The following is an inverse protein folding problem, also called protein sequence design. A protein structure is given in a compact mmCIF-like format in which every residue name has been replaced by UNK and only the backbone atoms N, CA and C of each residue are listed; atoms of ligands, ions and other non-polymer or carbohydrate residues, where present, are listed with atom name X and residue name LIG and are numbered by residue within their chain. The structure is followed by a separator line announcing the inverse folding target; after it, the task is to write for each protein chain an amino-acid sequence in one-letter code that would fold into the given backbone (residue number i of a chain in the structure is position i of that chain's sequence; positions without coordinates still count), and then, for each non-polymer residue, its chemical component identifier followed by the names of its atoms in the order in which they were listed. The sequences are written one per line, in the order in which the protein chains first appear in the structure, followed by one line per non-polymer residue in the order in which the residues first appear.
data_IF_725813791130
#
_entry.id   IF_725813791130
#
_cell.length_a   1.000
_cell.length_b   1.000
_cell.length_c   1.000
_cell.angle_alpha   90.00
_cell.angle_beta   90.00
_cell.angle_gamma   90.00
#
_symmetry.space_group_name_H-M   'P 1'
#
loop_
_entity.id
_entity.type
_entity.pdbx_description
1 polymer ?
#
# COMPACT_ATOMS: atom_id res chain seq x y z
N UNK A 1 -16.72 9.92 10.95
CA UNK A 1 -16.16 8.78 11.56
C UNK A 1 -14.65 9.10 11.67
N UNK A 2 -14.28 9.15 12.63
CA UNK A 2 -12.82 9.80 13.11
C UNK A 2 -12.20 8.40 13.61
N UNK A 3 -11.29 8.22 12.28
CA UNK A 3 -10.97 6.51 12.46
C UNK A 3 -9.88 6.63 13.11
N UNK A 4 -9.00 7.58 13.10
CA UNK A 4 -7.96 8.59 14.12
C UNK A 4 -8.30 8.82 15.54
N UNK A 5 -9.46 8.95 16.42
CA UNK A 5 -9.61 9.26 17.48
C UNK A 5 -9.87 8.19 18.26
N UNK A 6 -8.77 7.48 18.82
CA UNK A 6 -8.56 6.98 20.66
C UNK A 6 -6.49 6.66 20.81
N UNK A 7 -6.48 7.75 21.57
CA UNK A 7 -5.32 6.86 22.54
C UNK A 7 -4.03 7.73 21.87
N UNK A 8 -3.72 8.97 22.70
CA UNK A 8 -2.27 9.47 23.21
C UNK A 8 -1.90 10.36 21.68
N UNK A 9 -2.91 11.49 21.28
CA UNK A 9 -2.08 12.06 20.59
C UNK A 9 -1.15 13.75 21.27
N UNK A 10 0.27 13.55 21.66
CA UNK A 10 0.85 14.48 21.69
C UNK A 10 0.21 16.17 20.91
N UNK A 11 -0.41 17.08 21.62
CA UNK A 11 -0.88 18.25 20.82
C UNK A 11 0.68 18.77 19.80
N UNK A 12 0.12 18.39 18.38
CA UNK A 12 1.52 18.68 17.20
C UNK A 12 1.06 20.29 17.38
N UNK A 13 0.29 21.26 17.80
CA UNK A 13 0.21 23.14 17.64
C UNK A 13 1.32 23.66 17.71
N UNK A 14 1.77 23.80 16.63
CA UNK A 14 3.48 24.35 16.78
C UNK A 14 4.64 23.33 16.28
N UNK A 15 4.19 22.15 16.20
CA UNK A 15 5.42 21.17 15.33
C UNK A 15 5.81 21.18 14.39
N UNK A 16 6.86 21.51 13.72
CA UNK A 16 7.72 21.60 12.38
C UNK A 16 7.51 19.82 11.71
N UNK A 17 7.47 19.08 12.65
CA UNK A 17 7.57 17.72 11.68
C UNK A 17 6.16 17.07 13.27
N UNK A 18 4.91 16.76 12.06
CA UNK A 18 4.13 16.17 12.89
C UNK A 18 3.78 14.45 12.81
N UNK A 19 3.16 14.17 13.18
CA UNK A 19 2.64 12.37 13.48
C UNK A 19 2.77 11.82 11.76
N UNK A 20 2.59 10.50 11.58
CA UNK A 20 2.39 10.08 10.59
C UNK A 20 1.16 10.24 9.76
N UNK A 21 0.14 9.89 10.39
CA UNK A 21 -1.57 10.08 9.58
C UNK A 21 -1.11 11.91 9.31
N UNK A 22 -0.79 12.65 9.97
CA UNK A 22 -0.84 14.03 9.68
C UNK A 22 -0.07 14.42 8.70
N UNK A 23 1.35 13.84 8.50
CA UNK A 23 2.41 14.00 7.39
C UNK A 23 2.02 13.82 6.16
N UNK A 24 1.47 11.94 6.41
CA UNK A 24 1.66 10.94 5.01
C UNK A 24 0.19 10.82 5.03
N UNK A 25 -0.71 12.18 4.63
CA UNK A 25 -2.37 12.00 4.75
C UNK A 25 -2.87 11.18 3.66
N UNK A 26 -2.79 11.09 2.28
CA UNK A 26 -3.06 10.41 1.49
C UNK A 26 -3.07 8.63 1.68
N UNK A 27 -1.64 8.54 1.79
CA UNK A 27 -1.48 6.83 2.38
C UNK A 27 -2.03 6.19 3.61
N UNK A 28 -2.04 7.20 4.45
CA UNK A 28 -3.07 6.75 6.04
C UNK A 28 -4.12 6.54 5.49
N UNK A 29 -4.88 7.52 4.61
CA UNK A 29 -6.28 7.57 4.57
C UNK A 29 -7.03 6.27 3.80
N UNK A 30 -6.01 5.93 2.39
CA UNK A 30 -5.90 4.53 1.75
C UNK A 30 -5.61 3.54 2.30
N UNK A 31 -4.96 3.54 3.82
CA UNK A 31 -4.33 2.14 4.57
C UNK A 31 -5.76 2.11 5.39
N UNK A 32 -6.72 2.93 5.51
CA UNK A 32 -7.93 3.24 6.61
C UNK A 32 -8.64 2.79 5.47
N UNK A 33 -8.83 2.99 4.31
CA UNK A 33 -10.41 2.47 3.48
C UNK A 33 -9.84 1.14 3.00
N UNK A 34 -8.85 0.87 3.11
CA UNK A 34 -8.33 -0.69 2.21
C UNK A 34 -8.14 -1.51 3.48
N UNK A 35 -8.59 -0.91 4.95
CA UNK A 35 -8.54 -2.50 5.92
C UNK A 35 -7.36 -2.40 6.87
N UNK A 36 -6.21 -1.74 6.06
CA UNK A 36 -4.75 -2.55 6.52
C UNK A 36 -4.37 -1.80 7.33
N UNK A 37 -5.14 -0.44 7.82
CA UNK A 37 -4.11 0.24 8.23
C UNK A 37 -4.63 -0.37 10.35
N UNK A 38 -3.58 -0.43 11.00
CA UNK A 38 -3.47 -1.14 12.14
C UNK A 38 -3.84 -0.71 13.37
N UNK A 39 -5.15 -0.67 13.65
CA UNK A 39 -5.91 0.16 14.75
C UNK A 39 -6.49 -1.01 15.51
N UNK A 40 -6.23 -1.37 16.56
CA UNK A 40 -6.77 -2.25 17.61
C UNK A 40 -7.76 -2.16 17.89
N UNK A 41 -8.48 -1.06 18.25
CA UNK A 41 -10.14 -0.73 18.66
C UNK A 41 -11.36 -1.31 17.49
N UNK A 42 -10.58 -1.33 16.35
CA UNK A 42 -11.46 -1.74 15.08
C UNK A 42 -11.17 -2.94 14.67
N UNK A 43 -10.91 -3.88 16.14
CA UNK A 43 -10.15 -5.14 15.83
C UNK A 43 -10.90 -5.86 15.03
N UNK A 44 -11.85 -6.37 15.65
CA UNK A 44 -13.33 -7.35 15.38
C UNK A 44 -13.88 -6.78 14.00
N UNK A 45 -13.83 -5.25 13.54
CA UNK A 45 -14.68 -4.69 12.67
C UNK A 45 -13.92 -4.75 11.56
N UNK A 46 -12.84 -4.70 11.35
CA UNK A 46 -12.11 -5.13 10.39
C UNK A 46 -12.20 -6.66 10.01
N UNK A 47 -12.33 -7.47 10.54
CA UNK A 47 -12.70 -9.07 10.02
C UNK A 47 -13.69 -8.98 9.51
N UNK A 48 -14.99 -8.19 10.03
CA UNK A 48 -16.35 -8.70 9.69
C UNK A 48 -16.12 -7.78 7.88
N UNK A 49 -15.61 -6.39 7.87
CA UNK A 49 -15.18 -6.10 6.64
C UNK A 49 -14.30 -6.84 6.07
N UNK A 50 -12.96 -7.10 5.88
CA UNK A 50 -12.30 -8.23 4.95
C UNK A 50 -13.23 -9.58 5.05
N UNK A 51 -14.10 -9.86 5.64
CA UNK A 51 -14.79 -11.09 5.23
C UNK A 51 -16.12 -10.47 4.19
N UNK A 52 -16.30 -9.42 4.71
CA UNK A 52 -17.11 -8.44 3.64
C UNK A 52 -16.50 -8.46 2.35
N UNK A 53 -15.59 -8.34 2.11
CA UNK A 53 -14.71 -7.51 1.25
C UNK A 53 -14.13 -8.95 0.06
N UNK A 54 -14.62 -10.05 0.99
CA UNK A 54 -14.39 -11.64 0.10
C UNK A 54 -15.64 -12.13 -0.38
N UNK A 55 -16.63 -12.01 0.48
CA UNK A 55 -17.99 -11.95 -0.04
C UNK A 55 -18.21 -11.53 -1.33
N UNK A 56 -18.04 -10.13 -0.85
CA UNK A 56 -18.49 -8.99 -2.43
C UNK A 56 -17.68 -9.42 -3.89
N UNK A 57 -16.32 -9.78 -3.82
CA UNK A 57 -15.41 -10.62 -4.94
C UNK A 57 -15.76 -11.95 -5.23
N UNK A 58 -15.89 -12.72 -4.63
CA UNK A 58 -15.99 -14.20 -4.89
C UNK A 58 -16.85 -14.69 -6.34
N UNK A 59 -18.09 -13.37 -6.44
CA UNK A 59 -18.70 -13.82 -7.61
C UNK A 59 -18.16 -13.56 -8.79
N UNK A 60 -17.36 -12.82 -8.94
CA UNK A 60 -16.68 -12.14 -10.43
C UNK A 60 -14.97 -12.69 -10.05
N UNK A 61 -14.78 -13.38 -9.45
CA UNK A 61 -13.94 -14.29 -9.20
C UNK A 61 -14.22 -15.58 -9.78
N UNK A 62 -15.37 -16.03 -8.98
CA UNK A 62 -15.79 -17.59 -9.52
C UNK A 62 -16.06 -17.19 -11.11
N UNK A 63 -16.63 -16.28 -11.71
CA UNK A 63 -16.84 -16.43 -13.54
C UNK A 63 -15.34 -16.04 -13.88
N UNK A 64 -14.46 -15.30 -13.21
CA UNK A 64 -13.30 -15.50 -13.83
C UNK A 64 -12.21 -16.88 -13.83
N UNK A 65 -12.44 -17.70 -12.72
CA UNK A 65 -12.22 -18.69 -12.84
C UNK A 65 -12.76 -19.85 -13.66
N UNK A 66 -13.90 -19.51 -13.63
CA UNK A 66 -14.88 -20.72 -14.77
C UNK A 66 -14.36 -20.23 -16.51
N UNK A 67 -13.90 -18.96 -16.57
CA UNK A 67 -13.34 -18.80 -17.91
C UNK A 67 -12.37 -19.07 -18.14
N UNK A 68 -11.59 -19.19 -17.29
CA UNK A 68 -9.59 -19.50 -17.01
C UNK A 68 -10.20 -21.19 -17.83
N UNK A 69 -10.59 -21.67 -16.59
CA UNK A 69 -11.28 -23.27 -17.03
C UNK A 69 -11.89 -23.66 -18.34
N UNK A 70 -11.98 -23.34 -19.01
CA UNK A 70 -12.84 -23.50 -20.33
C UNK A 70 -11.52 -22.82 -21.51
N UNK A 71 -10.81 -21.53 -21.30
CA UNK A 71 -9.68 -21.69 -22.18
C UNK A 71 -8.70 -22.86 -21.68
N UNK A 72 -8.39 -23.18 -20.72
CA UNK A 72 -8.17 -24.31 -20.60
C UNK A 72 -8.11 -25.73 -21.50
N UNK A 73 -9.25 -25.80 -21.57
CA UNK A 73 -10.46 -26.62 -22.07
C UNK A 73 -9.72 -26.58 -23.94
N UNK A 74 -9.99 -25.52 -23.97
CA UNK A 74 -9.72 -24.74 -25.22
C UNK A 74 -8.49 -24.78 -25.94
N UNK A 75 -7.44 -25.07 -24.62
CA UNK A 75 -5.59 -24.84 -25.33
C UNK A 75 -5.56 -23.14 -25.78
N UNK A 76 -6.37 -22.31 -24.88
CA UNK A 76 -5.97 -20.67 -25.38
C UNK A 76 -5.05 -20.34 -23.91
N UNK A 77 -3.93 -20.18 -23.80
CA UNK A 77 -2.98 -20.41 -22.72
C UNK A 77 -2.68 -18.68 -22.88
N UNK A 78 -2.89 -17.71 -23.83
CA UNK A 78 -2.59 -16.34 -23.79
C UNK A 78 -3.63 -15.59 -23.53
N UNK A 79 -5.41 -16.12 -23.23
CA UNK A 79 -6.64 -15.79 -22.70
C UNK A 79 -6.21 -16.18 -20.99
N UNK A 80 -5.70 -17.59 -20.83
CA UNK A 80 -5.52 -17.85 -19.48
C UNK A 80 -4.57 -16.81 -18.91
N UNK A 81 -3.43 -16.30 -19.37
CA UNK A 81 -2.29 -15.38 -18.84
C UNK A 81 -3.11 -13.70 -18.95
N UNK A 82 -4.01 -13.77 -19.54
CA UNK A 82 -4.78 -12.02 -19.31
C UNK A 82 -5.81 -12.53 -18.13
N UNK A 83 -5.84 -13.69 -17.80
CA UNK A 83 -6.63 -14.02 -16.53
C UNK A 83 -5.84 -13.87 -15.44
N UNK A 84 -4.88 -14.47 -15.77
CA UNK A 84 -3.98 -14.35 -13.96
C UNK A 84 -3.56 -12.88 -13.82
N UNK A 85 -3.39 -12.00 -14.53
CA UNK A 85 -2.92 -10.67 -14.70
C UNK A 85 -4.12 -9.83 -13.69
N UNK A 86 -5.45 -10.32 -13.85
CA UNK A 86 -6.38 -9.79 -13.10
C UNK A 86 -6.67 -10.85 -11.33
N UNK A 87 -6.55 -11.98 -11.84
CA UNK A 87 -6.90 -13.45 -10.59
C UNK A 87 -5.73 -12.66 -9.71
N UNK A 88 -4.63 -12.83 -9.85
CA UNK A 88 -3.12 -12.30 -9.47
C UNK A 88 -3.32 -11.06 -8.22
N UNK A 89 -3.55 -9.85 -8.97
CA UNK A 89 -4.18 -8.57 -7.83
C UNK A 89 -4.93 -8.97 -6.81
N UNK A 90 -6.11 -9.43 -7.16
CA UNK A 90 -6.94 -10.53 -5.87
C UNK A 90 -6.05 -10.75 -5.07
N UNK A 91 -5.67 -11.27 -5.17
CA UNK A 91 -4.93 -12.60 -4.46
C UNK A 91 -4.06 -11.87 -3.82
N UNK A 92 -3.27 -11.36 -4.11
CA UNK A 92 -2.45 -10.02 -3.82
C UNK A 92 -2.95 -9.41 -2.87
N UNK A 93 -3.78 -8.63 -2.78
CA UNK A 93 -4.90 -7.96 -2.12
C UNK A 93 -5.36 -8.50 -0.64
N UNK A 94 -5.61 -9.34 -0.69
CA UNK A 94 -6.36 -10.30 -0.01
C UNK A 94 -5.34 -11.06 1.08
N UNK A 95 -4.39 -10.95 0.89
CA UNK A 95 -2.96 -11.13 1.15
C UNK A 95 -2.23 -10.36 1.67
N UNK A 96 -2.27 -9.52 1.44
CA UNK A 96 -1.73 -8.16 1.88
C UNK A 96 -2.88 -7.67 3.16
N UNK A 97 -3.97 -7.59 3.40
CA UNK A 97 -4.80 -7.60 4.41
C UNK A 97 -4.95 -8.66 5.17
N UNK A 98 -4.59 -10.00 5.12
CA UNK A 98 -4.21 -10.89 6.03
C UNK A 98 -3.19 -10.93 6.76
N UNK A 99 -1.88 -10.03 6.13
CA UNK A 99 -0.79 -9.75 6.81
C UNK A 99 -0.86 -9.09 7.64
N UNK A 100 -1.40 -7.60 6.94
CA UNK A 100 -1.50 -6.66 8.01
C UNK A 100 -2.69 -6.95 8.96
N UNK A 101 -3.40 -7.85 9.33
CA UNK A 101 -4.37 -8.65 10.46
C UNK A 101 -3.51 -9.40 11.18
N UNK A 102 -2.55 -9.99 10.92
CA UNK A 102 -1.79 -10.96 11.41
C UNK A 102 -0.32 -9.79 12.21
N UNK A 103 -0.36 -8.84 11.36
CA UNK A 103 0.74 -8.81 11.87
C UNK A 103 0.67 -6.97 12.36
N UNK A 104 -0.46 -6.50 12.90
CA UNK A 104 -1.06 -5.28 13.19
C UNK A 104 -0.12 -4.94 14.76
N UNK A 105 -0.01 -5.37 14.96
CA UNK A 105 0.80 -5.21 16.46
C UNK A 105 2.60 -4.52 15.78
N UNK A 106 3.19 -5.33 15.03
CA UNK A 106 4.55 -4.84 15.01
C UNK A 106 4.05 -3.76 14.05
N UNK A 107 3.15 -3.33 12.90
CA UNK A 107 2.81 -2.52 12.17
C UNK A 107 2.48 -1.21 12.94
N UNK A 108 1.67 -1.43 13.50
CA UNK A 108 1.43 0.17 14.30
C UNK A 108 3.03 0.53 15.12
N UNK A 109 3.40 -0.27 16.04
CA UNK A 109 4.88 -0.12 16.79
C UNK A 109 5.95 0.81 15.61
N UNK A 110 5.78 0.52 14.47
CA UNK A 110 6.40 0.97 13.33
C UNK A 110 6.01 2.08 13.06
N UNK A 111 4.55 2.75 12.89
CA UNK A 111 3.77 4.09 13.37
C UNK A 111 4.27 4.83 13.97
N UNK A 112 4.24 4.42 15.35
CA UNK A 112 4.59 5.05 16.73
C UNK A 112 6.00 5.17 16.66
N UNK A 113 7.10 4.11 16.09
CA UNK A 113 8.63 4.77 16.12
C UNK A 113 8.65 5.75 15.29
N UNK A 114 7.92 5.72 14.06
CA UNK A 114 8.05 7.47 13.53
C UNK A 114 7.20 8.56 14.05
N UNK A 115 6.59 8.10 14.52
CA UNK A 115 6.01 9.46 15.55
C UNK A 115 6.38 10.26 16.69
N UNK A 116 7.33 9.08 17.24
CA UNK A 116 8.05 9.25 18.64
C UNK A 116 9.33 10.52 18.05
N UNK A 117 9.92 9.66 16.77
CA UNK A 117 11.06 10.07 16.13
C UNK A 117 10.71 11.53 15.50
N UNK A 118 9.49 11.66 14.76
CA UNK A 118 9.10 12.81 14.03
C UNK A 118 8.82 13.95 15.75
N UNK A 119 8.54 13.38 16.51
CA UNK A 119 8.90 14.51 17.82
C UNK A 119 10.07 14.65 18.44
N UNK A 120 11.29 13.91 18.70
CA UNK A 120 12.10 14.31 18.62
C UNK A 120 12.92 15.36 17.86
N UNK A 121 12.86 15.32 16.57
CA UNK A 121 13.79 15.51 15.33
C UNK A 121 13.12 17.15 15.58
N UNK A 122 12.01 17.60 16.18
CA UNK A 122 11.49 19.32 16.48
C UNK A 122 12.51 19.66 16.87
N UNK A 123 13.29 19.16 17.87
CA UNK A 123 14.29 19.51 18.87
C UNK A 123 15.53 19.65 18.62
N UNK A 124 15.99 18.77 17.32
CA UNK A 124 17.06 18.64 16.69
C UNK A 124 17.46 19.94 16.11
N UNK A 125 18.91 20.41 15.79
CA UNK A 125 19.94 21.16 15.47
C UNK A 125 19.23 21.56 13.75
N UNK A 126 19.63 22.19 12.68
CA UNK A 126 19.01 23.04 11.92
C UNK A 126 19.96 21.94 10.77
N UNK A 127 20.71 21.58 11.20
CA UNK A 127 21.96 20.93 9.69
C UNK A 127 21.18 19.60 10.08
N UNK A 128 20.80 18.71 11.35
CA UNK A 128 19.85 17.26 11.16
C UNK A 128 18.78 17.62 10.71
N UNK A 129 17.78 19.07 10.82
CA UNK A 129 16.46 19.20 10.02
C UNK A 129 16.62 19.01 8.59
N UNK A 130 17.54 19.70 8.32
CA UNK A 130 17.74 19.94 6.48
C UNK A 130 17.93 18.32 5.88
N UNK A 131 18.17 17.28 6.61
CA UNK A 131 18.44 16.01 5.98
C UNK A 131 16.81 15.40 6.58
N UNK A 132 16.09 15.51 7.06
CA UNK A 132 14.94 15.59 7.87
C UNK A 132 13.96 15.87 6.79
N UNK A 133 14.51 16.89 6.40
CA UNK A 133 13.29 17.64 5.16
C UNK A 133 13.47 17.18 3.97
N UNK A 134 14.45 17.00 3.84
CA UNK A 134 14.62 16.45 2.58
C UNK A 134 14.30 15.01 2.00
N UNK A 135 14.59 14.32 3.26
CA UNK A 135 13.58 12.72 2.89
C UNK A 135 12.36 13.06 2.89
N UNK A 136 11.82 13.68 3.81
CA UNK A 136 10.09 13.62 4.23
C UNK A 136 9.44 14.01 2.95
N UNK A 137 10.18 15.53 2.16
CA UNK A 137 9.82 15.77 0.77
C UNK A 137 9.72 14.91 -0.08
N UNK A 138 11.13 14.00 -0.10
CA UNK A 138 11.50 12.93 -1.10
C UNK A 138 9.70 11.96 -0.84
N UNK A 139 9.84 11.43 0.45
CA UNK A 139 9.00 10.64 0.64
C UNK A 139 6.86 10.80 0.28
N UNK A 140 7.06 12.39 0.31
CA UNK A 140 5.93 12.96 -0.13
C UNK A 140 5.85 12.98 -1.61
N UNK A 141 6.38 13.17 -2.11
CA UNK A 141 6.99 13.34 -3.62
C UNK A 141 6.57 11.39 -4.36
N UNK A 142 7.28 10.78 -3.65
CA UNK A 142 7.98 9.69 -4.60
C UNK A 142 7.06 8.38 -3.40
N UNK A 143 6.83 8.34 -2.20
CA UNK A 143 6.11 7.20 -1.74
C UNK A 143 4.60 7.38 -1.54
N UNK A 144 4.52 8.68 -1.59
CA UNK A 144 2.68 9.15 -1.13
C UNK A 144 2.35 9.21 -3.10
N UNK A 145 2.38 10.48 -3.69
CA UNK A 145 2.03 10.94 -4.81
C UNK A 145 2.57 10.40 -6.12
N UNK A 146 3.40 10.16 -6.09
CA UNK A 146 3.72 9.18 -7.37
C UNK A 146 3.62 7.70 -7.52
N UNK A 147 3.56 6.81 -6.05
CA UNK A 147 3.32 5.52 -5.94
C UNK A 147 2.20 5.78 -6.82
N UNK A 148 0.74 6.77 -6.04
CA UNK A 148 -0.97 6.55 -5.77
C UNK A 148 -0.66 6.65 -7.50
N UNK A 149 -0.46 7.89 -8.24
CA UNK A 149 -0.20 8.09 -9.65
C UNK A 149 0.20 7.38 -10.06
N UNK A 150 0.76 6.34 -9.86
CA UNK A 150 1.46 4.98 -10.83
C UNK A 150 0.62 3.80 -10.68
N UNK A 151 0.23 3.68 -9.26
CA UNK A 151 -0.92 2.80 -9.36
C UNK A 151 -2.37 3.05 -9.54
N UNK A 152 -2.55 3.99 -9.40
CA UNK A 152 -3.72 4.71 -10.39
C UNK A 152 -3.64 4.34 -11.99
N UNK A 153 -2.91 5.03 -12.57
CA UNK A 153 -2.69 4.42 -14.26
C UNK A 153 -2.52 3.31 -14.35
N UNK A 154 -1.81 2.72 -13.70
CA UNK A 154 -1.89 0.90 -14.13
C UNK A 154 -3.39 0.13 -13.75
N UNK A 155 -4.06 0.98 -13.04
CA UNK A 155 -5.21 0.17 -12.38
C UNK A 155 -6.48 0.43 -13.18
N UNK A 156 -6.51 1.68 -14.03
CA UNK A 156 -7.51 2.25 -14.79
C UNK A 156 -7.32 2.92 -15.83
N UNK A 157 -6.28 1.77 -16.77
CA UNK A 157 -6.30 2.16 -18.15
C UNK A 157 -7.04 1.36 -18.72
N UNK A 158 -7.46 -0.07 -18.61
CA UNK A 158 -8.31 -0.48 -18.75
C UNK A 158 -9.80 -0.28 -18.68
N UNK A 159 -10.17 -0.16 -17.56
CA UNK A 159 -10.91 0.80 -17.05
C UNK A 159 -11.60 2.34 -18.28
N UNK A 160 -10.74 2.78 -18.39
CA UNK A 160 -10.31 3.85 -18.91
C UNK A 160 -11.00 3.84 -20.49
N UNK A 161 -10.19 3.32 -21.22
CA UNK A 161 -10.45 2.65 -22.47
C UNK A 161 -11.66 1.83 -22.47
N UNK A 162 -11.98 1.18 -21.97
CA UNK A 162 -13.61 0.88 -21.50
C UNK A 162 -14.90 1.71 -22.19
N UNK A 163 -14.06 2.92 -20.99
CA UNK A 163 -15.26 4.03 -20.86
C UNK A 163 -15.45 5.22 -21.97
N UNK A 164 -13.94 4.77 -22.68
CA UNK A 164 -13.79 6.26 -23.88
C UNK A 164 -14.24 5.57 -24.98
N UNK A 165 -14.16 3.75 -25.48
CA UNK A 165 -14.58 3.44 -26.54
C UNK A 165 -16.23 3.03 -26.48
N UNK A 166 -16.87 3.01 -25.48
CA UNK A 166 -18.10 2.95 -25.39
C UNK A 166 -18.59 4.03 -25.62
N UNK A 167 -18.22 5.20 -24.89
CA UNK A 167 -18.81 6.60 -25.23
C UNK A 167 -18.85 7.08 -26.30
N UNK A 168 -17.40 6.97 -26.93
CA UNK A 168 -17.21 7.13 -28.52
C UNK A 168 -18.42 6.37 -29.95
N UNK A 169 -18.18 5.13 -29.41
CA UNK A 169 -19.17 3.88 -30.33
C UNK A 169 -20.25 4.65 -30.06
N UNK A 170 -21.04 4.64 -28.78
CA UNK A 170 -22.39 5.69 -28.30
C UNK A 170 -22.85 6.76 -29.19
N UNK A 171 -22.10 7.62 -29.53
CA UNK A 171 -22.36 8.64 -29.93
C UNK A 171 -21.72 9.11 -31.35
N UNK A 172 -21.18 8.52 -31.95
CA UNK A 172 -20.64 8.35 -33.32
C UNK A 172 -20.42 7.26 -33.84
N UNK A 173 -21.07 6.01 -33.69
CA UNK A 173 -22.04 4.94 -34.79
C UNK A 173 -23.24 4.69 -34.82
N UNK A 174 -23.55 4.41 -36.11
CA UNK A 174 -25.31 3.95 -35.96
C UNK A 174 -25.23 2.12 -35.63
N UNK A 175 -24.56 1.90 -35.42
CA UNK A 175 -24.46 0.42 -34.99
C UNK A 175 -23.27 0.65 -33.58
N UNK A 176 -23.70 0.62 -32.60
CA UNK A 176 -22.69 0.81 -31.31
C UNK A 176 -22.19 -0.46 -31.05
N UNK A 177 -20.69 -0.76 -30.56
CA UNK A 177 -20.48 -1.61 -30.42
C UNK A 177 -20.06 -1.71 -28.85
N UNK A 178 -19.96 -2.67 -27.80
CA UNK A 178 -19.94 -2.45 -26.54
C UNK A 178 -18.27 -3.40 -26.28
N UNK A 179 -17.79 -2.54 -24.93
CA UNK A 179 -16.35 -3.00 -24.74
C UNK A 179 -16.38 -2.82 -23.45
N UNK A 180 -15.95 -4.16 -22.81
CA UNK A 180 -15.70 -4.70 -21.28
C UNK A 180 -14.25 -4.09 -21.09
N UNK A 181 -14.00 -3.77 -20.03
CA UNK A 181 -13.11 -3.38 -18.55
C UNK A 181 -12.24 -4.49 -18.82
N UNK A 182 -12.67 -5.54 -18.36
CA UNK A 182 -12.12 -7.09 -18.65
C UNK A 182 -12.89 -7.94 -19.41
N UNK A 183 -12.25 -8.33 -20.10
CA UNK A 183 -12.89 -9.60 -21.21
C UNK A 183 -13.22 -10.37 -20.27
N UNK A 184 -14.55 -10.99 -19.97
CA UNK A 184 -14.76 -12.08 -18.96
C UNK A 184 -16.13 -12.42 -19.82
N UNK A 185 -16.42 -13.75 -19.97
CA UNK A 185 -17.28 -14.33 -20.78
C UNK A 185 -18.60 -14.58 -20.18
N UNK A 186 -19.67 -14.65 -20.13
CA UNK A 186 -20.83 -15.09 -19.71
C UNK A 186 -21.30 -16.84 -19.42
N UNK A 187 -20.84 -17.28 -17.56
CA UNK A 187 -21.07 -18.30 -17.71
C UNK A 187 -22.20 -19.19 -18.06
N UNK A 188 -22.12 -20.25 -19.02
CA UNK A 188 -23.49 -20.92 -19.56
C UNK A 188 -24.12 -20.46 -20.54
N UNK A 189 -23.68 -19.39 -20.80
CA UNK A 189 -24.14 -18.61 -22.55
C UNK A 189 -23.71 -18.46 -23.24
N UNK A 190 -23.51 -18.24 -24.62
CA UNK A 190 -22.93 -18.01 -26.01
C UNK A 190 -22.08 -16.71 -25.76
N UNK A 191 -20.96 -16.62 -26.30
CA UNK A 191 -19.70 -15.52 -25.96
C UNK A 191 -20.13 -14.16 -26.36
N UNK A 192 -21.01 -14.04 -27.35
CA UNK A 192 -21.84 -12.87 -27.69
C UNK A 192 -22.66 -12.40 -26.61
N UNK A 193 -23.62 -13.17 -25.57
CA UNK A 193 -24.58 -12.69 -24.99
C UNK A 193 -23.65 -11.98 -23.63
N UNK A 194 -22.41 -11.42 -24.06
CA UNK A 194 -22.25 -10.76 -22.70
C UNK A 194 -21.91 -9.48 -22.98
N UNK A 195 -22.55 -9.14 -24.09
CA UNK A 195 -22.84 -7.67 -24.41
C UNK A 195 -24.29 -7.45 -24.11
N UNK A 196 -25.33 -8.18 -23.90
CA UNK A 196 -27.01 -8.43 -23.86
C UNK A 196 -27.21 -7.44 -22.25
N UNK A 197 -27.58 -6.46 -22.59
CA UNK A 197 -28.50 -5.97 -21.37
C UNK A 197 -29.96 -6.80 -20.69
N UNK A 198 -29.60 -6.78 -18.84
CA UNK A 198 -28.73 -6.12 -18.34
C UNK A 198 -27.31 -6.57 -17.88
N UNK A 199 -26.98 -7.76 -18.05
CA UNK A 199 -25.32 -8.38 -17.95
C UNK A 199 -24.50 -7.69 -17.95
N UNK A 200 -24.14 -6.76 -19.51
CA UNK A 200 -23.00 -5.57 -19.35
C UNK A 200 -22.87 -4.93 -18.33
N UNK A 201 -23.92 -4.26 -18.20
CA UNK A 201 -23.81 -3.11 -17.36
C UNK A 201 -23.75 -3.71 -15.64
N UNK A 202 -24.37 -4.27 -15.44
CA UNK A 202 -23.66 -5.26 -13.93
C UNK A 202 -22.30 -5.15 -14.10
N UNK A 203 -21.66 -6.07 -14.74
CA UNK A 203 -20.50 -6.83 -15.42
C UNK A 203 -19.58 -5.42 -14.92
N UNK A 204 -19.96 -4.38 -16.04
CA UNK A 204 -18.79 -3.42 -16.35
C UNK A 204 -18.73 -2.64 -14.97
N UNK A 205 -19.92 -2.59 -14.51
CA UNK A 205 -20.11 -1.45 -12.54
C UNK A 205 -19.31 -2.59 -12.03
N UNK A 206 -19.35 -3.88 -11.97
CA UNK A 206 -18.93 -4.51 -11.00
C UNK A 206 -17.11 -4.93 -10.82
N UNK A 207 -16.56 -5.03 -12.08
CA UNK A 207 -15.44 -4.59 -12.72
C UNK A 207 -14.52 -3.06 -12.03
N UNK A 208 -15.48 -2.47 -12.52
CA UNK A 208 -14.95 -0.85 -11.90
C UNK A 208 -14.97 -0.71 -10.33
N UNK A 209 -16.17 -1.23 -9.41
CA UNK A 209 -16.03 -1.37 -8.43
C UNK A 209 -14.45 -2.46 -7.64
N UNK A 210 -14.34 -3.65 -8.69
CA UNK A 210 -13.11 -3.93 -7.92
C UNK A 210 -11.54 -3.20 -8.61
N UNK A 211 -11.69 -2.90 -9.68
CA UNK A 211 -10.08 -1.86 -10.13
C UNK A 211 -10.15 -0.80 -9.08
N UNK A 212 -11.17 -0.11 -8.24
CA UNK A 212 -11.25 0.64 -7.08
C UNK A 212 -10.76 -0.06 -6.01
N UNK A 213 -11.39 -1.28 -5.94
CA UNK A 213 -10.79 -1.85 -4.41
C UNK A 213 -9.35 -2.24 -4.68
N UNK A 214 -8.67 -2.42 -6.30
CA UNK A 214 -7.23 -2.82 -5.95
C UNK A 214 -6.42 -1.39 -5.85
N UNK A 215 -6.72 -0.81 -6.13
CA UNK A 215 -5.91 0.48 -6.35
C UNK A 215 -5.54 1.34 -4.66
N UNK A 216 -7.12 1.31 -3.90
CA UNK A 216 -7.39 1.34 -2.24
C UNK A 216 -5.83 0.28 -1.44
N UNK A 217 -6.27 -0.85 -2.20
CA UNK A 217 -5.48 -2.15 -1.28
C UNK A 217 -3.64 -1.77 -1.48
N UNK A 218 -3.41 -1.31 -3.36
CA UNK A 218 -2.01 -1.30 -3.11
C UNK A 218 -1.30 0.00 -2.55
N UNK A 219 -2.13 0.71 -3.19
CA UNK A 219 -1.58 2.29 -2.76
C UNK A 219 -1.16 2.56 -1.48
N UNK A 220 -2.46 1.76 -0.08
CA UNK A 220 -2.50 2.10 1.11
C UNK A 220 -0.97 1.03 1.52
N UNK A 221 -1.07 0.00 1.28
CA UNK A 221 -0.24 -0.79 1.74
C UNK A 221 1.32 -0.95 0.66
N UNK A 222 1.32 -0.26 -0.01
CA UNK A 222 3.13 -0.81 -0.64
C UNK A 222 3.20 0.50 -0.30
N UNK A 223 2.68 1.84 -0.37
CA UNK A 223 3.10 3.24 0.03
C UNK A 223 3.30 3.36 1.37
N UNK A 224 3.03 2.73 2.35
CA UNK A 224 3.03 2.35 3.52
C UNK A 224 4.31 1.46 3.98
N UNK A 225 4.69 0.52 3.16
CA UNK A 225 6.22 0.02 2.91
C UNK A 225 7.15 0.89 3.06
N UNK A 226 6.76 1.28 1.67
CA UNK A 226 7.49 2.20 0.97
C UNK A 226 8.36 3.42 1.81
N UNK A 227 7.43 3.67 2.47
CA UNK A 227 7.39 4.94 3.74
C UNK A 227 8.86 4.20 4.77
N UNK A 228 8.20 2.60 5.53
CA UNK A 228 8.52 2.29 6.40
C UNK A 228 10.44 2.34 6.06
N UNK A 229 10.61 2.00 5.05
CA UNK A 229 11.83 2.08 4.43
C UNK A 229 12.79 2.74 4.35
N UNK A 230 11.73 4.33 3.37
CA UNK A 230 12.76 5.28 3.59
C UNK A 230 12.96 6.00 4.97
N UNK A 231 12.38 5.44 6.05
CA UNK A 231 12.37 6.11 7.34
C UNK A 231 13.60 5.48 7.82
N UNK A 232 13.62 3.96 7.77
CA UNK A 232 14.80 2.79 7.98
C UNK A 232 16.19 3.92 7.61
N UNK A 233 16.48 4.15 5.88
CA UNK A 233 17.29 5.11 5.41
C UNK A 233 17.26 6.32 5.96
N UNK A 234 16.39 7.20 6.42
CA UNK A 234 16.60 8.47 6.95
C UNK A 234 17.26 8.16 8.02
N UNK A 235 16.79 7.79 9.16
CA UNK A 235 17.79 7.30 10.69
C UNK A 235 19.06 6.43 10.44
N UNK A 236 19.51 5.90 9.57
CA UNK A 236 20.86 5.89 8.76
C UNK A 236 21.70 6.82 8.44
N UNK A 237 20.63 7.78 7.83
CA UNK A 237 21.87 8.85 7.31
C UNK A 237 22.07 10.41 8.67
N UNK A 238 20.72 10.29 9.62
CA UNK A 238 21.35 10.89 10.97
C UNK A 238 22.36 10.08 11.55
N UNK A 239 22.37 8.81 11.99
CA UNK A 239 23.39 7.74 12.55
C UNK A 239 24.67 8.55 11.88
N UNK A 240 25.19 8.33 10.18
CA UNK A 240 26.47 8.93 9.87
C UNK A 240 26.64 10.16 10.35
N UNK A 241 25.75 11.00 10.24
CA UNK A 241 25.70 12.36 10.81
C UNK A 241 26.34 12.52 11.97
N UNK A 242 25.41 11.52 12.46
CA UNK A 242 25.98 12.08 14.23
C UNK A 242 27.31 11.59 14.07
N UNK A 243 27.92 10.58 13.73
CA UNK A 243 29.16 10.03 13.56
C UNK A 243 30.38 10.80 13.17
N UNK A 244 29.77 11.56 12.11
CA UNK A 244 30.98 12.51 11.29
C UNK A 244 30.91 13.65 12.67
N UNK A 245 30.30 14.22 13.49
CA UNK A 245 29.93 15.70 14.27
C UNK A 245 30.94 14.90 16.05
N UNK A 246 30.52 13.36 15.96
CA UNK A 246 31.04 13.13 16.70
C UNK A 246 33.28 12.71 16.97
N UNK A 247 33.39 13.02 15.45
CA UNK A 247 34.66 12.47 14.71
C UNK A 247 35.34 14.00 15.24
N UNK A 248 34.55 14.78 14.67
CA UNK A 248 34.60 16.32 14.88
C UNK A 248 35.28 16.96 16.28
N UNK A 249 34.84 16.43 17.64
CA UNK A 249 35.36 16.56 18.61
C UNK A 249 36.86 16.50 18.66
N UNK A 250 36.75 17.43 19.55
CA UNK A 250 38.77 17.85 19.74
C UNK A 250 38.78 17.11 21.34
N UNK A 251 37.82 16.48 21.96
CA UNK A 251 38.07 15.75 23.02
C UNK A 251 37.98 14.51 22.58
N UNK A 252 39.05 13.50 22.78
CA UNK A 252 38.92 12.19 22.56
C UNK A 252 38.11 11.67 23.66
N UNK A 253 37.73 12.00 25.21
CA UNK A 253 37.08 11.36 25.85
C UNK A 253 35.43 11.54 25.59
N UNK A 254 35.15 12.62 25.05
CA UNK A 254 33.80 13.26 24.28
C UNK A 254 33.41 12.78 23.03
N UNK A 255 34.62 12.30 22.30
CA UNK A 255 34.31 11.84 20.58
C UNK A 255 34.02 10.40 20.87
N UNK A 256 34.72 9.00 22.26
CA UNK A 256 34.42 8.26 22.70
C UNK A 256 33.13 7.99 23.16
N UNK A 257 32.70 9.04 23.88
CA UNK A 257 30.98 8.47 24.56
C UNK A 257 30.32 9.09 23.49
N UNK A 258 29.96 9.96 22.43
CA UNK A 258 29.18 10.54 21.27
C UNK A 258 28.93 9.03 20.52
N UNK A 259 30.18 8.14 20.03
CA UNK A 259 30.43 7.20 19.02
C UNK A 259 29.71 6.47 19.78
N UNK A 260 30.26 5.46 21.45
CA UNK A 260 29.13 4.86 21.74
C UNK A 260 28.12 5.22 21.62
N UNK A 261 27.40 6.09 21.79
CA UNK A 261 26.02 6.62 21.91
C UNK A 261 25.46 5.84 20.60
N UNK A 262 25.74 7.04 19.68
CA UNK A 262 25.55 6.47 17.97
C UNK A 262 25.70 4.94 17.84
N UNK A 263 26.90 4.29 18.46
CA UNK A 263 26.18 2.39 18.38
C UNK A 263 25.04 2.10 18.71
N UNK A 264 24.81 2.46 19.85
CA UNK A 264 23.93 1.74 21.13
C UNK A 264 22.58 2.12 19.62
N UNK A 265 22.50 3.37 19.81
CA UNK A 265 21.40 3.62 18.75
C UNK A 265 21.02 2.88 17.39
N UNK A 266 22.54 2.62 16.53
CA UNK A 266 22.54 1.77 15.57
C UNK A 266 21.99 0.16 15.89
N UNK A 267 22.37 -0.37 16.99
CA UNK A 267 22.18 -1.16 17.41
C UNK A 267 20.80 -1.60 17.98
N UNK A 268 20.35 -0.25 18.22
CA UNK A 268 18.44 -0.09 18.82
C UNK A 268 17.76 -0.17 17.40
N UNK A 269 18.42 0.41 16.35
CA UNK A 269 17.41 -0.05 15.22
C UNK A 269 17.40 -1.71 14.73
N UNK A 270 18.55 -1.63 14.49
CA UNK A 270 18.77 -3.65 13.57
C UNK A 270 18.37 -4.09 14.85
N UNK A 271 17.88 -4.44 16.02
CA UNK A 271 17.41 -4.90 17.15
C UNK A 271 15.67 -5.06 16.04
N UNK A 272 15.54 -3.66 16.41
CA UNK A 272 14.47 -3.07 16.09
C UNK A 272 13.86 -4.17 14.52
N UNK A 273 14.89 -4.03 12.97
CA UNK A 273 15.15 -4.15 12.11
C UNK A 273 14.55 -5.73 12.28
N UNK A 274 15.41 -6.63 12.68
CA UNK A 274 15.53 -7.88 13.11
C UNK A 274 14.40 -8.87 13.65
N UNK A 275 13.47 -7.72 14.43
CA UNK A 275 12.69 -8.15 15.42
C UNK A 275 11.23 -8.08 13.97
N UNK A 276 11.09 -7.19 13.66
CA UNK A 276 10.18 -7.08 12.34
C UNK A 276 10.75 -7.54 11.23
N UNK A 277 11.88 -8.13 10.45
CA UNK A 277 12.18 -8.86 9.55
C UNK A 277 11.94 -10.50 9.80
N UNK A 278 11.64 -11.07 11.40
CA UNK A 278 10.81 -12.22 12.01
C UNK A 278 9.67 -12.02 11.52
N UNK A 279 8.82 -11.21 11.29
CA UNK A 279 7.41 -10.80 10.61
C UNK A 279 6.89 -10.91 9.07
N UNK A 280 8.01 -10.28 8.49
CA UNK A 280 7.77 -10.31 7.60
C UNK A 280 8.76 -11.89 7.19
N UNK A 281 7.93 -12.55 5.94
CA UNK A 281 8.44 -13.59 5.60
C UNK A 281 9.66 -13.49 4.43
N UNK A 282 11.19 -13.67 4.74
CA UNK A 282 12.09 -13.50 4.12
C UNK A 282 12.14 -14.85 4.04
N UNK A 283 11.86 -15.62 2.47
CA UNK A 283 12.37 -16.71 1.98
C UNK A 283 13.89 -16.18 1.68
N UNK A 284 14.57 -16.79 3.09
CA UNK A 284 16.34 -16.69 2.86
C UNK A 284 17.11 -16.89 4.10
N UNK A 285 16.81 -17.64 4.68
CA UNK A 285 17.85 -18.35 5.36
C UNK A 285 18.22 -19.54 5.53
N UNK A 286 19.52 -19.87 4.75
CA UNK A 286 20.50 -20.66 4.74
C UNK A 286 20.87 -20.65 6.09
N UNK A 287 20.73 -21.83 6.97
CA UNK A 287 21.92 -21.96 8.12
C UNK A 287 23.21 -22.54 7.48
N UNK A 288 24.27 -21.85 7.82
CA UNK A 288 25.53 -22.34 7.95
C UNK A 288 25.55 -22.87 9.93
#
# INVERSE_FOLDING_TARGET
MDFFNNDYYLSTEGYKYKTFHQTYKIIAFLMAVGLVYPNPSLYKFRIICIGGAIISVLPITGIILYDMYRYLLDHDYVNIIRHCTVVGPFLGGFLKMMIMHVKQRPARMIINEIDEDYASFNNMPEPYQRIIDSSIRNNLVYSEKAWVITVFSCVMIFPFMAIALNFYNFVFKSEPTKYMAHEVRKPYGEPEDRFNSPYFEIIFIYMLYCSIFYFINFSGYDGFFGICINHACLKMQLYCKAFEDALACSNIDEMRKRIVSVIQDQNRLFRLCKRHTRCIPYYGRKKQ
#
